data_IF_143577576785
#
_entry.id   IF_143577576785
#
_cell.length_a   1.000
_cell.length_b   1.000
_cell.length_c   1.000
_cell.angle_alpha   90.00
_cell.angle_beta   90.00
_cell.angle_gamma   90.00
#
_symmetry.space_group_name_H-M   'P 1'
#
loop_
_entity.id
_entity.type
_entity.pdbx_description
1 polymer ?
#
# COMPACT_ATOMS: atom_id res chain seq x y z
N UNK A 1 -9.22 18.49 6.08
CA UNK A 1 -8.12 19.28 5.09
C UNK A 1 -7.03 17.98 4.86
N UNK A 2 -6.64 17.55 3.72
CA UNK A 2 -5.50 17.07 2.97
C UNK A 2 -4.73 17.56 2.17
N UNK A 3 -5.15 18.70 1.36
CA UNK A 3 -4.01 19.48 0.85
C UNK A 3 -3.70 20.80 1.57
N UNK A 4 -2.83 21.51 1.44
CA UNK A 4 -1.62 21.13 0.95
C UNK A 4 -0.60 19.63 2.04
N UNK A 5 -1.08 19.93 3.46
CA UNK A 5 -0.54 19.43 4.66
C UNK A 5 0.00 17.61 4.54
N UNK A 6 -1.32 16.94 4.01
CA UNK A 6 -1.32 15.38 4.01
C UNK A 6 -0.87 15.16 2.74
N UNK A 7 -1.22 15.65 1.57
CA UNK A 7 -0.80 15.36 0.26
C UNK A 7 -0.49 16.50 -0.73
N UNK A 8 0.62 16.96 -1.83
CA UNK A 8 0.78 17.58 -2.61
C UNK A 8 0.05 17.74 -3.66
N UNK A 9 -0.36 18.55 -3.75
CA UNK A 9 -1.75 18.93 -5.09
C UNK A 9 -0.98 18.71 -6.39
N UNK A 10 -0.19 17.71 -6.64
CA UNK A 10 0.55 17.50 -7.72
C UNK A 10 0.67 15.58 -7.48
N UNK A 11 0.19 15.10 -8.94
CA UNK A 11 0.39 13.65 -9.10
C UNK A 11 1.70 13.32 -8.91
N UNK A 12 1.95 12.15 -8.07
CA UNK A 12 3.08 11.07 -8.16
C UNK A 12 4.51 12.45 -7.11
N UNK A 13 3.72 13.12 -6.75
CA UNK A 13 4.48 14.62 -5.65
C UNK A 13 4.77 14.10 -4.51
N UNK A 14 4.76 12.61 -3.87
CA UNK A 14 5.00 12.12 -2.40
C UNK A 14 5.39 11.10 -2.95
N UNK A 15 6.59 11.12 -3.41
CA UNK A 15 7.75 9.79 -3.57
C UNK A 15 8.19 8.98 -2.91
N UNK A 16 8.14 9.79 -1.10
CA UNK A 16 8.60 8.85 -0.15
C UNK A 16 7.32 8.50 0.65
N UNK A 17 5.87 8.33 -0.21
CA UNK A 17 4.53 8.11 0.21
C UNK A 17 4.87 5.97 0.40
N UNK A 18 5.01 5.57 1.36
CA UNK A 18 5.92 3.89 1.65
C UNK A 18 4.33 3.57 2.87
N UNK A 19 4.27 2.07 2.95
CA UNK A 19 3.16 1.83 4.09
C UNK A 19 4.54 1.97 5.71
N UNK A 20 5.92 1.85 5.48
CA UNK A 20 5.99 1.92 7.38
C UNK A 20 5.71 3.42 7.13
N UNK A 21 5.71 4.20 6.36
CA UNK A 21 5.43 6.15 6.83
C UNK A 21 3.87 5.71 7.60
N UNK A 22 2.58 5.38 6.42
CA UNK A 22 1.34 5.62 6.42
C UNK A 22 1.29 4.36 8.05
N UNK A 23 1.64 2.99 8.26
CA UNK A 23 1.88 2.84 9.55
C UNK A 23 2.19 3.88 10.73
N UNK A 24 3.06 4.88 10.33
CA UNK A 24 3.35 6.09 11.38
C UNK A 24 2.90 6.93 11.33
N UNK A 25 1.80 6.86 10.84
CA UNK A 25 0.07 8.27 11.01
C UNK A 25 0.74 8.79 10.03
N UNK A 26 1.53 8.89 9.23
CA UNK A 26 1.70 9.50 7.45
C UNK A 26 0.86 9.40 6.55
N UNK A 27 0.57 10.72 5.88
CA UNK A 27 -0.61 10.22 4.54
C UNK A 27 -2.14 9.39 4.80
N UNK A 28 -2.18 8.08 4.49
CA UNK A 28 -3.45 7.93 4.84
C UNK A 28 -3.55 7.40 5.82
N UNK A 29 -2.50 6.97 7.21
CA UNK A 29 -2.26 6.66 7.88
C UNK A 29 -2.83 7.70 9.65
N UNK A 30 -3.35 8.86 8.93
CA UNK A 30 -3.12 10.04 9.51
C UNK A 30 -4.80 10.04 10.52
N UNK A 31 -5.74 9.07 8.96
CA UNK A 31 -7.34 8.47 9.57
C UNK A 31 -7.30 6.83 9.49
N UNK A 32 -6.70 6.30 8.52
CA UNK A 32 -6.96 4.83 8.70
C UNK A 32 -6.21 4.12 10.11
N UNK A 33 -6.89 4.01 10.49
CA UNK A 33 -6.82 2.92 12.18
C UNK A 33 -7.18 3.78 13.61
N UNK A 34 -7.88 4.99 13.20
CA UNK A 34 -8.17 5.56 14.41
C UNK A 34 -9.64 6.04 14.00
N UNK A 35 -10.26 6.50 12.93
CA UNK A 35 -11.01 7.14 12.56
C UNK A 35 -11.96 6.51 11.00
N UNK A 36 -10.92 6.03 10.49
CA UNK A 36 -11.38 4.91 9.18
C UNK A 36 -10.48 3.76 9.37
N UNK A 37 -11.43 2.67 8.64
CA UNK A 37 -11.20 1.72 8.83
C UNK A 37 -9.45 1.16 8.67
N UNK A 38 -9.32 0.14 9.29
CA UNK A 38 -7.96 -0.42 9.83
C UNK A 38 -6.92 -0.36 8.63
N UNK A 39 -5.39 -0.40 8.98
CA UNK A 39 -4.58 -0.87 7.47
C UNK A 39 -4.02 -2.05 7.14
N UNK A 40 -4.50 -2.91 7.93
CA UNK A 40 -4.79 -4.53 7.78
C UNK A 40 -5.27 -5.35 6.74
N UNK A 41 -6.15 -4.47 6.59
CA UNK A 41 -7.05 -4.51 5.52
C UNK A 41 -6.41 -4.55 3.89
N UNK A 42 -5.52 -5.05 3.64
CA UNK A 42 -4.48 -4.93 2.37
C UNK A 42 -5.22 -4.88 1.20
N UNK A 43 -6.39 -5.35 0.63
CA UNK A 43 -7.03 -5.25 -0.63
C UNK A 43 -7.59 -3.95 -0.61
N UNK A 44 -8.25 -3.30 0.39
CA UNK A 44 -9.05 -2.39 0.11
C UNK A 44 -8.49 -1.07 -0.47
N UNK A 45 -7.04 -1.13 -0.40
CA UNK A 45 -6.02 -0.10 -1.14
C UNK A 45 -5.43 -0.72 -2.33
N UNK A 46 -5.06 -1.50 -1.88
CA UNK A 46 -4.20 -3.06 -3.58
C UNK A 46 -5.57 -3.74 -4.17
N UNK A 47 -6.02 -3.01 -4.57
CA UNK A 47 -7.60 -3.76 -5.30
C UNK A 47 -7.00 -4.35 -6.23
N UNK A 48 -5.33 -3.96 -7.04
CA UNK A 48 -5.02 -4.31 -8.07
C UNK A 48 -3.48 -5.00 -7.71
N UNK A 49 -3.20 -6.47 -7.53
CA UNK A 49 -2.55 -7.26 -7.32
C UNK A 49 -1.07 -6.60 -8.39
N UNK A 50 -0.31 -5.81 -7.92
CA UNK A 50 0.71 -5.79 -8.89
C UNK A 50 1.26 -6.97 -9.15
N UNK A 51 1.26 -6.87 -11.01
CA UNK A 51 2.15 -7.68 -11.70
C UNK A 51 3.48 -7.25 -11.01
N UNK A 52 3.86 -8.58 -10.31
CA UNK A 52 5.63 -8.05 -9.45
C UNK A 52 6.56 -7.72 -10.01
N UNK A 53 6.95 -6.52 -9.72
CA UNK A 53 8.62 -5.86 -10.34
C UNK A 53 9.18 -7.03 -9.27
N UNK A 54 10.04 -7.92 -10.21
CA UNK A 54 11.09 -8.62 -9.62
C UNK A 54 12.05 -7.36 -8.41
N UNK A 55 11.16 -7.89 -7.17
CA UNK A 55 12.33 -7.11 -5.75
C UNK A 55 13.37 -8.37 -6.38
N UNK A 56 14.76 -7.51 -5.81
CA UNK A 56 16.07 -7.64 -5.14
C UNK A 56 16.25 -9.03 -4.40
N UNK A 57 15.40 -9.00 -3.63
CA UNK A 57 15.50 -9.41 -2.05
C UNK A 57 14.78 -10.35 -2.43
N UNK A 58 13.81 -10.95 -3.17
CA UNK A 58 12.99 -12.65 -3.44
C UNK A 58 14.13 -13.11 -4.41
N UNK A 59 14.64 -13.91 -4.02
CA UNK A 59 15.43 -15.28 -5.14
C UNK A 59 13.78 -15.51 -5.37
N UNK A 60 13.73 -16.16 -6.78
CA UNK A 60 12.91 -16.35 -7.50
C UNK A 60 12.10 -17.83 -7.41
N UNK A 61 11.96 -18.06 -6.19
CA UNK A 61 10.78 -18.90 -5.42
C UNK A 61 9.55 -18.68 -6.49
N UNK A 62 9.06 -19.69 -7.19
CA UNK A 62 8.16 -19.51 -8.28
C UNK A 62 7.18 -20.03 -7.28
N UNK A 63 6.21 -19.35 -6.74
CA UNK A 63 5.41 -19.73 -5.28
C UNK A 63 4.24 -20.37 -6.46
N UNK A 64 3.99 -21.70 -6.55
CA UNK A 64 2.82 -21.64 -7.71
C UNK A 64 1.74 -21.65 -6.87
N UNK A 65 0.75 -21.17 -8.02
CA UNK A 65 -0.29 -20.70 -7.35
C UNK A 65 -1.22 -21.99 -7.02
N UNK A 66 -2.16 -21.64 -6.13
CA UNK A 66 -2.97 -23.14 -5.16
C UNK A 66 -3.80 -23.55 -6.24
N UNK A 67 -4.12 -24.49 -6.90
CA UNK A 67 -4.85 -25.15 -7.70
C UNK A 67 -6.11 -25.10 -6.80
N UNK A 68 -6.82 -24.52 -8.06
CA UNK A 68 -8.56 -23.94 -7.56
C UNK A 68 -9.13 -25.18 -7.81
N UNK A 69 -9.04 -26.10 -6.56
CA UNK A 69 -9.75 -27.81 -7.14
C UNK A 69 -11.37 -27.04 -7.26
N UNK A 70 -12.22 -27.65 -8.48
CA UNK A 70 -13.57 -27.37 -8.80
C UNK A 70 -14.16 -28.26 -7.64
#
# INVERSE_FOLDING_TARGET
>A
SCHPNVFNMKVGSNPDMSMRKIIAGKYCGICHGKVAFPLEDCFRCHSKTRIADPSPYTEPEVIPAPEIKK
#
